data_IF_771072514915
#
_entry.id   IF_771072514915
#
_cell.length_a   1.000
_cell.length_b   1.000
_cell.length_c   1.000
_cell.angle_alpha   90.00
_cell.angle_beta   90.00
_cell.angle_gamma   90.00
#
_symmetry.space_group_name_H-M   'P 1'
#
loop_
_entity.id
_entity.type
_entity.pdbx_description
1 polymer ?
#
# COMPACT_ATOMS: atom_id res chain seq x y z
N UNK A 1 17.80 -8.29 6.64
CA UNK A 1 16.55 -7.79 5.69
C UNK A 1 15.10 -7.96 6.68
N UNK A 2 14.98 -9.20 7.60
CA UNK A 2 13.80 -9.35 8.22
C UNK A 2 13.96 -8.07 8.87
N UNK A 3 14.58 -6.96 9.56
CA UNK A 3 14.21 -6.01 10.84
C UNK A 3 14.13 -4.79 9.49
N UNK A 4 14.38 -4.57 8.66
CA UNK A 4 14.24 -3.47 7.73
C UNK A 4 12.71 -3.81 7.37
N UNK A 5 12.24 -5.14 7.23
CA UNK A 5 10.91 -5.22 7.28
C UNK A 5 9.70 -5.19 8.91
N UNK A 6 10.56 -4.71 9.55
CA UNK A 6 10.05 -4.93 10.79
C UNK A 6 9.39 -5.82 11.62
N UNK A 7 10.44 -7.23 11.52
CA UNK A 7 10.23 -8.55 11.79
C UNK A 7 11.74 -8.44 12.97
N UNK A 8 11.09 -8.59 14.14
CA UNK A 8 12.67 -9.18 14.86
C UNK A 8 12.64 -10.59 15.02
N UNK A 9 11.41 -10.96 15.16
CA UNK A 9 11.29 -12.61 15.89
C UNK A 9 10.87 -12.99 14.31
N UNK A 10 11.64 -14.16 13.91
CA UNK A 10 11.69 -15.16 12.60
C UNK A 10 10.28 -16.39 12.85
N UNK A 11 9.58 -16.34 14.32
CA UNK A 11 8.60 -17.00 14.81
C UNK A 11 7.25 -16.31 14.34
N UNK A 12 7.27 -14.76 14.32
CA UNK A 12 5.77 -14.31 13.61
C UNK A 12 6.08 -14.09 11.82
N UNK A 13 6.59 -14.68 11.27
CA UNK A 13 6.64 -14.93 9.73
C UNK A 13 6.30 -16.30 9.56
N UNK A 14 5.24 -15.88 8.49
CA UNK A 14 5.06 -16.96 7.61
C UNK A 14 5.53 -18.00 6.18
N UNK A 15 6.16 -16.62 5.67
CA UNK A 15 6.70 -16.73 4.52
C UNK A 15 7.79 -15.88 4.64
N UNK A 16 8.92 -15.54 4.01
CA UNK A 16 9.94 -14.93 2.89
C UNK A 16 9.95 -15.23 1.68
N UNK A 17 10.31 -14.26 1.00
CA UNK A 17 10.21 -14.37 -0.60
C UNK A 17 11.72 -13.03 -0.59
N UNK A 18 13.07 -13.68 -1.33
CA UNK A 18 14.03 -13.05 -1.79
C UNK A 18 13.80 -12.95 -2.99
N UNK A 19 13.41 -11.71 -3.74
CA UNK A 19 13.57 -11.44 -4.93
C UNK A 19 14.66 -10.89 -6.00
N UNK A 20 14.44 -11.02 -7.15
CA UNK A 20 16.03 -11.13 -7.60
C UNK A 20 16.64 -10.29 -7.73
N UNK A 21 16.23 -8.83 -7.18
CA UNK A 21 16.55 -7.56 -6.97
C UNK A 21 17.71 -7.58 -5.66
N UNK A 22 17.09 -8.64 -4.90
CA UNK A 22 17.70 -8.46 -3.80
C UNK A 22 16.70 -7.96 -2.55
N UNK A 23 15.81 -7.90 -3.20
CA UNK A 23 14.87 -7.19 -2.00
C UNK A 23 13.74 -8.69 -1.36
N UNK A 24 13.46 -8.44 0.14
CA UNK A 24 13.28 -9.22 0.90
C UNK A 24 11.66 -9.11 1.08
N UNK A 25 10.15 -9.93 0.03
CA UNK A 25 9.09 -10.02 0.56
C UNK A 25 8.81 -10.59 1.75
N UNK A 26 8.41 -9.81 2.70
CA UNK A 26 8.13 -10.88 4.17
C UNK A 26 6.53 -11.05 4.25
N UNK A 27 5.59 -11.99 4.92
CA UNK A 27 4.21 -12.39 4.84
C UNK A 27 4.36 -12.86 6.54
N UNK A 28 3.47 -11.81 7.17
CA UNK A 28 3.18 -12.25 8.50
C UNK A 28 2.06 -13.52 8.55
N UNK A 29 2.43 -14.55 9.99
CA UNK A 29 1.21 -14.63 10.19
C UNK A 29 -0.13 -14.15 10.58
N UNK A 30 -1.43 -15.02 10.30
CA UNK A 30 -3.03 -14.42 9.99
C UNK A 30 -3.01 -13.36 11.72
N UNK A 31 -2.24 -14.25 12.28
CA UNK A 31 -2.82 -13.78 14.10
C UNK A 31 -1.74 -12.33 14.02
N UNK A 32 -0.75 -11.77 13.85
CA UNK A 32 0.16 -11.03 13.59
C UNK A 32 0.13 -10.06 12.35
N UNK A 33 -1.35 -10.13 11.46
CA UNK A 33 -1.68 -8.86 10.75
C UNK A 33 -2.49 -7.61 11.27
N UNK A 34 -2.41 -6.78 10.62
CA UNK A 34 -3.33 -5.69 11.24
C UNK A 34 -4.46 -5.44 10.46
N UNK A 35 -5.14 -5.61 11.86
CA UNK A 35 -7.09 -6.22 10.70
C UNK A 35 -7.63 -4.95 9.72
N UNK A 36 -7.83 -5.75 8.89
CA UNK A 36 -8.71 -4.57 8.21
C UNK A 36 -10.05 -4.14 8.09
N UNK A 37 -10.02 -3.17 7.29
CA UNK A 37 -11.60 -2.89 7.19
C UNK A 37 -12.42 -3.89 6.52
N UNK A 38 -12.23 -4.78 5.84
CA UNK A 38 -12.82 -6.10 5.55
C UNK A 38 -13.65 -6.60 6.70
N UNK A 39 -12.14 -7.00 7.82
CA UNK A 39 -12.18 -7.57 8.92
C UNK A 39 -13.29 -7.11 9.81
N UNK A 40 -13.31 -6.01 9.67
CA UNK A 40 -14.60 -5.20 10.76
C UNK A 40 -16.05 -5.30 10.03
N UNK A 41 -16.23 -5.33 8.37
CA UNK A 41 -17.31 -5.57 7.63
C UNK A 41 -17.47 -3.53 7.90
N UNK A 42 -16.46 -2.91 7.99
CA UNK A 42 -16.70 -1.22 7.73
C UNK A 42 -16.44 -1.19 6.29
N UNK A 43 -17.86 -0.46 5.39
CA UNK A 43 -17.66 0.01 4.21
C UNK A 43 -16.52 0.81 4.03
N UNK A 44 -15.82 0.85 2.81
CA UNK A 44 -14.68 2.12 2.53
C UNK A 44 -15.21 2.63 1.46
N UNK A 45 -14.94 3.94 1.54
CA UNK A 45 -14.94 5.16 0.58
C UNK A 45 -14.17 4.72 -0.38
N UNK A 46 -14.56 5.12 -1.28
CA UNK A 46 -13.75 5.22 -2.62
C UNK A 46 -12.33 5.92 -3.01
N UNK A 47 -11.78 5.11 -2.53
CA UNK A 47 -9.98 6.00 -2.48
C UNK A 47 -9.95 6.28 -3.38
N UNK A 48 -9.70 8.30 -3.38
CA UNK A 48 -9.69 9.00 -4.61
C UNK A 48 -7.52 9.21 -4.58
N UNK A 49 -7.56 9.49 -6.08
CA UNK A 49 -5.77 9.38 -6.36
C UNK A 49 -6.03 11.09 -6.49
N UNK A 50 -4.99 11.58 -5.81
CA UNK A 50 -4.85 12.87 -5.75
C UNK A 50 -3.57 13.30 -6.95
N UNK A 51 -4.28 14.60 -7.48
CA UNK A 51 -3.78 14.73 -9.08
C UNK A 51 -2.78 16.28 -8.75
N UNK A 52 -1.78 16.57 -8.90
CA UNK A 52 -1.01 17.68 -8.97
C UNK A 52 -1.87 18.58 -10.26
N UNK A 53 -2.16 19.72 -9.33
CA UNK A 53 -2.76 20.96 -10.60
C UNK A 53 -1.60 21.49 -11.39
N UNK A 54 -0.51 21.58 -10.57
CA UNK A 54 0.23 22.81 -11.24
C UNK A 54 1.69 21.98 -11.44
N UNK A 55 2.32 21.53 -12.35
CA UNK A 55 3.20 20.84 -12.70
C UNK A 55 4.34 22.09 -13.48
N UNK A 56 5.98 22.68 -12.71
CA UNK A 56 6.39 22.75 -13.57
C UNK A 56 5.73 24.31 -14.00
N UNK A 57 5.02 25.05 -13.22
CA UNK A 57 4.45 26.20 -13.56
C UNK A 57 3.96 26.02 -14.27
N UNK A 58 2.90 24.90 -14.64
CA UNK A 58 1.88 25.11 -15.97
C UNK A 58 0.64 24.15 -14.95
N UNK A 59 -0.77 25.05 -15.61
CA UNK A 59 -1.60 24.68 -14.79
C UNK A 59 -2.40 23.62 -15.35
N UNK A 60 -2.29 22.25 -15.07
CA UNK A 60 -3.27 20.54 -15.77
C UNK A 60 -4.27 21.23 -16.13
N UNK A 61 -5.13 20.77 -17.23
CA UNK A 61 -6.17 20.73 -17.08
C UNK A 61 -7.02 19.67 -16.63
N UNK A 62 -7.83 19.85 -15.69
CA UNK A 62 -8.63 19.09 -14.83
C UNK A 62 -8.87 17.67 -15.46
N UNK A 63 -9.77 18.20 -16.85
CA UNK A 63 -10.73 17.41 -17.81
C UNK A 63 -9.83 16.52 -18.41
N UNK A 64 -8.44 16.63 -18.67
CA UNK A 64 -7.82 15.54 -19.49
C UNK A 64 -7.58 14.45 -19.21
N UNK A 65 -7.62 14.19 -17.64
CA UNK A 65 -7.62 13.02 -16.86
C UNK A 65 -9.38 12.79 -16.47
N UNK A 66 -9.17 10.67 -17.07
CA UNK A 66 -10.86 10.63 -16.76
C UNK A 66 -11.40 10.12 -15.71
N UNK A 67 -10.70 11.38 -14.41
CA UNK A 67 -11.16 11.23 -13.39
C UNK A 67 -12.52 11.73 -13.05
N UNK A 68 -13.70 10.90 -12.77
CA UNK A 68 -14.91 11.27 -12.16
C UNK A 68 -14.68 12.26 -10.74
N UNK A 69 -14.83 13.72 -11.23
CA UNK A 69 -15.18 14.75 -9.71
C UNK A 69 -16.58 14.34 -9.71
N UNK A 70 -17.09 13.45 -9.05
CA UNK A 70 -18.34 13.40 -8.65
C UNK A 70 -18.33 14.41 -7.13
#
# INVERSE_FOLDING_TARGET
MLLQNNYDNVSEVQAAILEPQGNLSVFSKAENKPVTLKDLNIQSDNQRITLPLIMDGNIESVNKVGIQLC
#
